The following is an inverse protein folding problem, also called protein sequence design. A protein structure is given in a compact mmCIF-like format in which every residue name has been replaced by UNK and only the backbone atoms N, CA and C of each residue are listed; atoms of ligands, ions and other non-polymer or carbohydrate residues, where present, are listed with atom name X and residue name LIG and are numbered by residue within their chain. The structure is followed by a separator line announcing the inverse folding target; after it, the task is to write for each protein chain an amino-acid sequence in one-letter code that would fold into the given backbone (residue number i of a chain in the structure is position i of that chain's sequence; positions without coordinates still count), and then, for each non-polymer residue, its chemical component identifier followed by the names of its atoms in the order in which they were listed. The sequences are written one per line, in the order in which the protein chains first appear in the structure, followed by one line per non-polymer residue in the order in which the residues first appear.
data_IF_417839583980
#
_entry.id   IF_417839583980
#
_cell.length_a   1.000
_cell.length_b   1.000
_cell.length_c   1.000
_cell.angle_alpha   90.00
_cell.angle_beta   90.00
_cell.angle_gamma   90.00
#
_symmetry.space_group_name_H-M   'P 1'
#
loop_
_entity.id
_entity.type
_entity.pdbx_description
1 polymer ?
#
# COMPACT_ATOMS: atom_id res chain seq x y z
N UNK A 1 20.69 -31.13 15.88
CA UNK A 1 21.16 -29.56 16.61
C UNK A 1 20.55 -29.26 17.49
N UNK A 2 20.42 -29.20 18.74
CA UNK A 2 20.25 -28.86 19.70
C UNK A 2 20.66 -27.63 20.05
N UNK A 3 19.77 -26.69 20.15
CA UNK A 3 20.39 -25.10 20.21
C UNK A 3 20.68 -24.76 22.05
N UNK A 4 19.53 -25.14 22.96
CA UNK A 4 20.39 -25.40 24.25
C UNK A 4 19.83 -23.79 24.50
N UNK A 5 19.99 -22.45 24.30
CA UNK A 5 19.72 -21.27 24.45
C UNK A 5 18.70 -20.40 23.47
N UNK A 6 17.58 -21.00 23.92
CA UNK A 6 16.50 -20.12 23.09
C UNK A 6 15.83 -18.81 24.10
N UNK A 7 16.23 -17.91 23.82
CA UNK A 7 16.17 -16.75 24.67
C UNK A 7 16.12 -15.72 23.71
N UNK A 8 15.67 -14.32 24.45
CA UNK A 8 15.29 -13.43 23.91
C UNK A 8 17.20 -12.67 23.76
N UNK A 9 17.98 -12.84 24.68
CA UNK A 9 19.44 -12.44 23.86
C UNK A 9 19.79 -13.14 22.71
N UNK A 10 19.44 -14.54 22.59
CA UNK A 10 19.56 -15.34 21.57
C UNK A 10 18.79 -14.70 20.12
N UNK A 11 17.64 -14.14 20.23
CA UNK A 11 17.37 -13.12 18.89
C UNK A 11 17.73 -12.35 18.81
N UNK A 12 18.35 -12.11 17.11
CA UNK A 12 18.56 -10.83 16.52
C UNK A 12 17.52 -10.31 15.34
N UNK A 13 17.88 -8.73 15.59
CA UNK A 13 16.65 -8.08 14.15
C UNK A 13 17.78 -7.51 13.88
N UNK A 14 17.69 -8.35 12.31
CA UNK A 14 18.72 -7.50 11.70
C UNK A 14 17.76 -5.98 10.56
N UNK A 15 18.49 -5.21 10.21
CA UNK A 15 18.07 -3.45 9.56
C UNK A 15 16.81 -3.66 8.75
N UNK A 16 16.43 -5.21 7.96
CA UNK A 16 15.57 -5.59 7.49
C UNK A 16 13.94 -5.90 7.95
N UNK A 17 14.08 -5.95 9.47
CA UNK A 17 13.24 -6.15 10.53
C UNK A 17 12.97 -7.93 10.81
N UNK A 18 13.85 -8.27 10.64
CA UNK A 18 13.81 -10.12 10.37
C UNK A 18 14.59 -10.92 11.54
N UNK A 19 13.61 -11.57 11.77
CA UNK A 19 14.08 -12.01 13.55
C UNK A 19 15.61 -13.20 12.91
N UNK A 20 16.58 -13.64 13.82
CA UNK A 20 17.45 -14.15 13.45
C UNK A 20 17.94 -15.13 14.73
N UNK A 21 18.63 -16.39 14.64
CA UNK A 21 18.69 -16.63 15.95
C UNK A 21 20.11 -16.86 16.15
N UNK A 22 20.96 -16.54 17.25
CA UNK A 22 22.12 -16.46 17.08
C UNK A 22 22.41 -17.10 18.52
N UNK A 23 23.66 -17.46 18.92
CA UNK A 23 23.87 -17.69 20.34
C UNK A 23 23.95 -19.06 20.37
N UNK A 24 25.31 -19.73 19.64
CA UNK A 24 25.56 -20.98 19.15
C UNK A 24 26.47 -22.15 20.36
N UNK A 25 26.95 -21.02 20.94
CA UNK A 25 27.79 -21.31 21.93
C UNK A 25 27.40 -22.52 23.15
N UNK A 26 26.70 -22.97 22.69
CA UNK A 26 25.79 -23.53 23.81
C UNK A 26 24.94 -25.51 23.16
N UNK A 27 25.29 -24.97 21.69
CA UNK A 27 24.47 -25.98 21.09
C UNK A 27 25.25 -27.35 21.17
N UNK A 28 23.82 -28.74 21.18
CA UNK A 28 24.70 -29.72 21.24
C UNK A 28 24.31 -30.74 19.70
N UNK A 29 24.71 -31.61 19.77
CA UNK A 29 24.87 -32.43 18.60
C UNK A 29 23.79 -33.60 18.89
N UNK A 30 22.72 -33.81 17.86
CA UNK A 30 21.84 -34.79 18.35
C UNK A 30 22.66 -36.26 18.30
N UNK A 31 22.20 -37.37 18.92
CA UNK A 31 22.55 -38.51 19.00
C UNK A 31 22.28 -39.06 17.24
N UNK A 32 23.37 -39.37 16.92
CA UNK A 32 23.75 -40.09 15.60
C UNK A 32 23.18 -41.76 15.56
N UNK A 33 22.81 -42.31 16.72
CA UNK A 33 21.74 -43.18 16.68
C UNK A 33 20.23 -43.24 16.24
N UNK A 34 19.58 -42.15 17.18
CA UNK A 34 18.45 -42.19 17.22
C UNK A 34 18.30 -40.21 17.82
N UNK A 35 17.73 -39.97 16.51
CA UNK A 35 17.46 -37.89 17.04
C UNK A 35 16.49 -37.92 17.86
N UNK A 36 15.80 -38.67 18.56
CA UNK A 36 14.18 -38.79 19.42
C UNK A 36 15.26 -39.17 20.92
N UNK A 37 16.19 -39.55 21.11
CA UNK A 37 16.50 -40.26 22.23
C UNK A 37 17.38 -38.92 23.13
N UNK A 38 16.93 -38.90 24.28
CA UNK A 38 17.11 -37.51 25.35
C UNK A 38 18.72 -37.98 25.33
N UNK A 39 19.65 -36.88 25.56
CA UNK A 39 21.42 -37.13 25.74
C UNK A 39 21.62 -36.30 27.10
N UNK A 40 22.01 -36.98 28.08
CA UNK A 40 22.48 -36.76 29.09
C UNK A 40 23.53 -35.27 29.16
N UNK A 41 23.14 -34.42 29.96
CA UNK A 41 23.69 -32.99 30.11
C UNK A 41 23.77 -32.85 31.08
N UNK A 42 24.81 -31.52 31.51
CA UNK A 42 25.09 -31.17 32.73
C UNK A 42 24.09 -29.93 32.86
N UNK A 43 23.29 -30.00 33.84
CA UNK A 43 22.54 -29.07 34.74
C UNK A 43 23.01 -27.62 35.26
N UNK A 44 22.26 -26.47 35.05
CA UNK A 44 22.73 -25.34 35.79
C UNK A 44 22.89 -25.19 36.99
N UNK A 45 23.99 -24.69 37.39
CA UNK A 45 24.74 -24.77 38.31
C UNK A 45 25.09 -23.11 39.08
N UNK A 46 25.15 -22.86 40.35
CA UNK A 46 25.57 -21.51 41.33
C UNK A 46 26.68 -21.57 41.46
N UNK A 47 27.28 -22.57 41.21
CA UNK A 47 28.87 -22.84 40.96
C UNK A 47 29.89 -22.46 39.90
N UNK A 48 29.34 -22.05 38.53
CA UNK A 48 29.72 -22.00 37.37
C UNK A 48 28.99 -20.56 37.28
N UNK A 49 29.85 -19.57 36.50
CA UNK A 49 29.68 -18.66 36.03
C UNK A 49 28.46 -18.37 35.27
N UNK A 50 27.03 -17.49 35.28
CA UNK A 50 26.67 -17.12 34.38
C UNK A 50 26.46 -16.88 33.02
N UNK A 51 28.04 -16.58 32.87
CA UNK A 51 28.41 -16.27 31.46
C UNK A 51 28.13 -17.39 30.27
N UNK A 52 29.18 -18.73 31.28
CA UNK A 52 29.21 -19.79 30.99
C UNK A 52 28.30 -20.98 30.55
N UNK A 53 26.97 -20.25 31.21
CA UNK A 53 25.85 -21.68 30.95
C UNK A 53 24.70 -20.30 30.36
N UNK A 54 23.77 -21.41 29.64
CA UNK A 54 22.55 -20.80 29.16
C UNK A 54 21.95 -20.14 30.38
N UNK A 55 20.82 -19.26 29.86
CA UNK A 55 19.70 -18.18 30.37
C UNK A 55 18.76 -19.55 31.18
N UNK A 56 18.97 -19.70 32.78
CA UNK A 56 17.89 -20.67 33.67
C UNK A 56 16.76 -20.35 33.79
N UNK A 57 15.76 -18.72 33.12
CA UNK A 57 14.57 -18.84 32.89
C UNK A 57 14.10 -19.34 31.83
N UNK A 58 14.62 -19.71 30.95
CA UNK A 58 14.26 -20.58 29.62
C UNK A 58 14.90 -21.76 29.28
N UNK A 59 15.67 -22.33 30.35
CA UNK A 59 15.70 -23.89 30.26
C UNK A 59 14.96 -24.54 30.75
N UNK A 60 14.78 -25.60 30.10
CA UNK A 60 13.73 -27.15 30.14
C UNK A 60 13.72 -27.51 31.58
N UNK A 61 12.87 -27.81 32.10
CA UNK A 61 12.31 -28.72 33.48
C UNK A 61 13.52 -30.07 33.50
N UNK A 62 13.37 -30.81 32.34
CA UNK A 62 13.82 -31.94 31.95
C UNK A 62 15.59 -31.80 31.98
N UNK A 63 15.68 -30.87 32.05
CA UNK A 63 17.28 -30.41 31.52
C UNK A 63 18.00 -30.05 32.82
N UNK A 64 17.03 -29.76 33.90
CA UNK A 64 17.39 -28.99 34.98
C UNK A 64 17.45 -30.44 36.15
N UNK A 65 16.18 -31.15 36.14
CA UNK A 65 15.68 -31.91 36.99
C UNK A 65 16.55 -33.64 36.38
N UNK A 66 16.28 -34.10 35.40
CA UNK A 66 16.37 -35.57 35.23
C UNK A 66 17.89 -35.42 34.40
N UNK A 67 18.45 -34.17 34.07
CA UNK A 67 20.13 -34.06 33.44
C UNK A 67 19.66 -34.84 32.25
N UNK A 68 18.56 -34.22 31.15
CA UNK A 68 18.56 -34.74 29.89
C UNK A 68 18.10 -33.70 28.68
N UNK A 69 18.62 -33.64 28.02
CA UNK A 69 17.84 -32.77 27.09
C UNK A 69 17.65 -33.68 25.27
N UNK A 70 16.44 -32.57 25.25
CA UNK A 70 16.09 -33.52 23.78
C UNK A 70 15.42 -32.33 23.31
N UNK A 71 15.03 -32.50 21.82
CA UNK A 71 14.63 -31.32 20.47
C UNK A 71 13.18 -30.97 21.25
N UNK A 72 12.57 -31.50 22.10
CA UNK A 72 11.49 -30.75 23.00
C UNK A 72 12.06 -29.87 24.06
N UNK A 73 12.95 -29.81 24.43
CA UNK A 73 13.60 -28.99 25.24
C UNK A 73 14.22 -27.73 24.97
N UNK A 74 14.74 -27.11 23.58
CA UNK A 74 14.28 -26.28 22.91
C UNK A 74 13.11 -25.68 22.51
N UNK A 75 11.81 -26.56 22.22
CA UNK A 75 10.38 -26.15 22.35
C UNK A 75 9.91 -25.33 23.35
N UNK A 76 10.20 -25.90 24.83
CA UNK A 76 10.15 -25.59 25.58
C UNK A 76 10.72 -23.94 26.14
N UNK A 77 12.02 -23.64 25.92
CA UNK A 77 12.49 -22.51 25.62
C UNK A 77 11.71 -21.50 24.64
N UNK A 78 11.17 -21.95 23.41
CA UNK A 78 10.46 -21.46 22.86
C UNK A 78 9.17 -20.48 22.99
N UNK A 79 8.79 -21.53 24.16
CA UNK A 79 7.48 -21.35 24.61
C UNK A 79 7.50 -19.88 25.81
N UNK A 80 8.82 -20.19 26.50
CA UNK A 80 9.05 -19.29 27.59
C UNK A 80 9.66 -17.73 26.70
N UNK A 81 9.61 -17.86 25.44
CA UNK A 81 10.21 -16.78 24.71
C UNK A 81 8.91 -15.75 24.24
N UNK A 82 7.95 -17.17 23.84
CA UNK A 82 6.66 -16.74 23.54
C UNK A 82 5.64 -16.03 24.45
N UNK A 83 5.98 -16.75 25.96
CA UNK A 83 5.05 -16.09 26.61
C UNK A 83 6.22 -14.55 27.03
N UNK A 84 7.36 -14.53 27.08
CA UNK A 84 8.07 -12.98 27.42
C UNK A 84 7.46 -11.64 26.21
N UNK A 85 7.16 -12.37 24.67
CA UNK A 85 6.85 -11.30 24.01
C UNK A 85 5.23 -10.59 24.52
N UNK A 86 4.30 -11.64 24.95
CA UNK A 86 3.46 -11.37 25.09
C UNK A 86 3.03 -10.89 27.19
N UNK A 87 4.34 -10.70 27.61
CA UNK A 87 4.22 -10.35 28.72
C UNK A 87 5.20 -8.99 28.97
N UNK A 88 5.45 -8.82 28.39
CA UNK A 88 6.07 -7.52 28.02
C UNK A 88 7.52 -7.22 28.33
N UNK A 89 7.79 -8.69 27.65
CA UNK A 89 9.39 -8.98 27.81
C UNK A 89 9.67 -9.48 28.92
N UNK A 90 9.14 -9.83 30.07
CA UNK A 90 9.36 -10.01 31.03
C UNK A 90 9.00 -11.90 30.92
N UNK A 91 10.13 -12.54 31.77
CA UNK A 91 10.26 -14.21 31.56
C UNK A 91 9.13 -14.26 32.56
N UNK A 92 8.68 -15.55 32.05
CA UNK A 92 7.64 -16.34 33.28
C UNK A 92 8.37 -16.81 34.46
N UNK A 93 9.45 -16.83 34.33
CA UNK A 93 10.29 -17.97 35.76
C UNK A 93 11.56 -16.51 35.11
N UNK A 94 11.47 -16.08 37.04
CA UNK A 94 12.33 -15.21 37.58
C UNK A 94 13.35 -15.97 38.63
N UNK A 95 14.19 -17.36 38.06
CA UNK A 95 14.94 -17.88 39.03
C UNK A 95 15.91 -16.98 39.69
N UNK A 96 16.91 -15.74 38.88
CA UNK A 96 17.67 -15.08 39.32
C UNK A 96 18.71 -15.50 39.88
N UNK A 97 19.28 -16.67 38.81
CA UNK A 97 20.44 -17.63 38.89
C UNK A 97 20.12 -18.47 40.08
N UNK A 98 19.54 -18.89 40.79
CA UNK A 98 19.23 -19.80 41.70
C UNK A 98 18.47 -21.07 41.44
N UNK A 99 19.11 -22.22 41.65
CA UNK A 99 18.09 -23.33 41.13
C UNK A 99 16.74 -23.75 42.43
N UNK A 100 17.21 -23.19 43.83
CA UNK A 100 15.89 -23.05 44.70
C UNK A 100 14.72 -22.37 43.94
N UNK A 101 15.45 -20.95 43.43
CA UNK A 101 14.03 -19.97 43.04
C UNK A 101 13.41 -20.91 41.63
N UNK A 102 14.43 -21.50 41.03
CA UNK A 102 13.99 -21.89 39.85
C UNK A 102 12.74 -23.03 40.35
N UNK A 103 13.15 -23.81 41.06
CA UNK A 103 12.15 -24.80 41.51
C UNK A 103 11.14 -24.59 41.71
N UNK A 104 11.23 -23.63 42.38
CA UNK A 104 10.17 -22.82 42.95
C UNK A 104 8.89 -22.00 42.25
N UNK A 105 9.74 -21.61 41.13
CA UNK A 105 8.83 -21.12 39.69
C UNK A 105 7.92 -21.76 39.22
N UNK A 106 8.81 -23.33 38.82
CA UNK A 106 8.49 -24.01 37.98
C UNK A 106 7.25 -25.34 39.11
N UNK A 107 7.62 -24.80 40.11
CA UNK A 107 5.93 -25.38 40.58
C UNK A 107 4.93 -24.78 40.16
N UNK A 108 5.06 -23.55 40.26
CA UNK A 108 3.78 -22.26 40.35
C UNK A 108 3.90 -22.23 38.63
N UNK A 109 4.38 -22.95 37.81
CA UNK A 109 4.46 -22.25 36.30
C UNK A 109 3.16 -22.54 35.80
N UNK A 110 2.57 -23.46 35.72
CA UNK A 110 0.98 -23.41 35.83
C UNK A 110 -0.29 -22.11 35.27
N UNK A 111 -0.05 -21.69 36.68
CA UNK A 111 -0.53 -20.24 37.32
C UNK A 111 -0.23 -18.92 36.92
N UNK A 112 0.83 -19.11 36.33
CA UNK A 112 1.69 -17.79 35.74
C UNK A 112 1.33 -17.89 34.09
N UNK A 113 1.31 -19.55 33.70
CA UNK A 113 0.83 -19.29 31.92
C UNK A 113 -0.64 -18.92 32.07
N UNK A 114 -1.26 -19.50 33.01
CA UNK A 114 -2.72 -19.30 32.87
C UNK A 114 -2.62 -17.85 33.01
N UNK A 115 -2.16 -16.69 33.45
CA UNK A 115 -2.13 -15.45 33.69
C UNK A 115 -1.75 -14.86 32.57
N UNK A 116 -0.90 -15.16 32.10
CA UNK A 116 -0.63 -14.65 30.29
C UNK A 116 -1.50 -15.09 29.08
N UNK A 117 -1.71 -16.47 29.28
CA UNK A 117 -2.67 -16.71 27.90
C UNK A 117 -3.87 -15.65 27.65
N UNK A 118 -4.52 -15.36 28.27
CA UNK A 118 -5.62 -14.25 27.87
C UNK A 118 -4.90 -13.43 27.08
N UNK A 119 -3.47 -12.72 26.92
CA UNK A 119 -3.23 -11.53 26.29
C UNK A 119 -2.59 -12.50 25.18
N UNK A 120 -2.17 -13.73 24.60
CA UNK A 120 -1.58 -14.05 23.56
C UNK A 120 -2.96 -14.12 22.67
N UNK A 121 -2.83 -14.12 21.40
CA UNK A 121 -3.68 -14.15 20.31
C UNK A 121 -4.31 -15.71 20.35
N UNK A 122 -5.86 -15.78 20.19
CA UNK A 122 -6.68 -17.38 20.38
C UNK A 122 -6.05 -18.32 19.68
N UNK A 123 -5.26 -18.24 18.10
CA UNK A 123 -4.75 -19.55 16.90
C UNK A 123 -3.26 -19.89 18.25
N UNK A 124 -3.03 -18.93 18.84
CA UNK A 124 -1.51 -19.81 19.31
C UNK A 124 -1.66 -19.68 20.62
N UNK A 125 -2.53 -19.73 21.43
CA UNK A 125 -2.79 -19.85 22.89
C UNK A 125 -2.57 -21.76 23.49
N UNK A 126 -3.01 -22.37 22.76
CA UNK A 126 -3.70 -23.93 22.83
C UNK A 126 -2.00 -24.43 22.53
N UNK A 127 -1.36 -24.03 21.87
CA UNK A 127 0.55 -24.59 21.54
C UNK A 127 0.94 -23.71 22.71
N UNK A 128 0.78 -22.67 23.04
CA UNK A 128 2.13 -22.08 23.89
C UNK A 128 1.97 -22.87 25.23
N UNK A 129 0.23 -23.16 25.46
CA UNK A 129 0.10 -23.96 26.43
C UNK A 129 0.96 -25.47 26.60
N UNK A 130 0.64 -25.88 25.53
CA UNK A 130 1.71 -27.26 25.18
C UNK A 130 3.03 -27.09 25.49
N UNK A 131 3.45 -26.25 24.62
CA UNK A 131 4.65 -25.95 24.97
C UNK A 131 5.71 -25.56 25.85
N UNK A 132 4.98 -25.60 26.94
CA UNK A 132 4.98 -25.06 28.12
C UNK A 132 4.65 -26.43 29.36
N UNK A 133 4.47 -27.35 28.76
CA UNK A 133 4.18 -28.45 29.49
C UNK A 133 5.74 -28.93 30.30
N UNK A 134 5.06 -29.46 31.60
CA UNK A 134 6.36 -30.33 31.95
C UNK A 134 6.66 -31.67 31.68
N UNK A 135 6.27 -32.21 31.14
CA UNK A 135 6.75 -33.65 29.97
C UNK A 135 6.70 -33.37 28.68
N UNK A 136 8.42 -33.41 28.92
CA UNK A 136 8.71 -33.12 27.14
C UNK A 136 7.60 -33.54 25.82
N UNK A 137 7.16 -34.67 26.05
CA UNK A 137 6.28 -35.94 25.08
C UNK A 137 4.81 -35.34 25.13
N UNK A 138 4.51 -34.01 25.52
CA UNK A 138 3.26 -33.46 25.82
C UNK A 138 3.40 -32.20 24.95
N UNK A 139 4.99 -31.87 24.30
CA UNK A 139 5.54 -30.66 23.70
C UNK A 139 5.05 -31.15 21.98
N UNK A 140 4.82 -29.90 21.26
CA UNK A 140 4.58 -30.19 19.94
C UNK A 140 5.92 -29.85 19.15
N UNK A 141 6.20 -30.64 18.40
CA UNK A 141 7.40 -30.59 17.34
C UNK A 141 7.34 -29.23 16.69
N UNK A 142 8.66 -28.44 16.33
CA UNK A 142 8.87 -27.86 15.61
C UNK A 142 8.18 -27.60 14.18
N UNK A 143 7.97 -28.86 13.40
CA UNK A 143 7.00 -28.93 12.31
C UNK A 143 5.82 -28.85 12.50
N UNK A 144 5.19 -29.80 13.74
CA UNK A 144 3.42 -29.19 14.12
C UNK A 144 2.95 -27.83 14.25
N UNK A 145 4.11 -27.00 15.27
CA UNK A 145 4.61 -25.18 15.56
C UNK A 145 3.89 -24.80 13.96
N UNK A 146 4.75 -24.94 13.24
CA UNK A 146 4.38 -24.17 11.62
C UNK A 146 3.09 -24.70 10.97
N UNK A 147 2.79 -25.55 11.24
CA UNK A 147 1.11 -25.57 10.78
C UNK A 147 0.23 -24.91 11.40
N UNK A 148 0.11 -24.59 12.70
CA UNK A 148 -0.84 -24.23 13.40
C UNK A 148 -1.44 -22.59 12.61
N UNK A 149 -2.80 -23.02 12.96
CA UNK A 149 -3.81 -21.67 11.98
C UNK A 149 -2.88 -20.53 12.54
N UNK A 150 -2.36 -19.95 13.23
CA UNK A 150 -1.65 -18.60 13.24
C UNK A 150 -0.86 -18.48 12.38
N UNK A 151 -0.14 -19.22 12.21
CA UNK A 151 1.24 -18.62 10.95
C UNK A 151 0.68 -18.95 9.36
N UNK A 152 -0.47 -20.22 9.47
CA UNK A 152 -0.62 -20.31 7.93
C UNK A 152 -2.22 -19.83 7.29
N UNK A 153 -2.72 -19.28 8.28
CA UNK A 153 -4.47 -18.50 7.67
C UNK A 153 -4.23 -16.96 7.69
N UNK A 154 -2.71 -16.23 8.35
CA UNK A 154 -2.92 -14.94 8.44
C UNK A 154 -2.35 -14.59 7.01
N UNK A 155 -3.14 -13.56 6.42
CA UNK A 155 -3.05 -13.02 5.03
C UNK A 155 -1.81 -12.20 5.07
N UNK A 156 -1.57 -11.54 6.20
CA UNK A 156 0.26 -10.61 6.26
C UNK A 156 1.30 -11.75 6.32
N UNK A 157 1.01 -12.58 7.34
CA UNK A 157 2.54 -13.49 7.52
C UNK A 157 2.58 -14.47 5.95
N UNK A 158 1.10 -15.32 5.38
CA UNK A 158 1.44 -15.55 3.89
C UNK A 158 2.00 -14.57 3.12
N UNK A 159 1.80 -13.59 2.71
CA UNK A 159 1.95 -12.41 1.84
C UNK A 159 3.56 -11.90 2.38
N UNK A 160 3.94 -11.81 3.43
CA UNK A 160 5.28 -11.89 3.87
C UNK A 160 6.53 -12.73 3.23
N UNK A 161 5.53 -13.66 3.64
CA UNK A 161 6.29 -15.36 3.41
C UNK A 161 6.02 -14.93 1.64
N UNK A 162 5.60 -15.36 0.86
CA UNK A 162 5.73 -14.67 -0.24
C UNK A 162 6.71 -13.90 -1.02
N UNK A 163 6.94 -12.89 0.12
CA UNK A 163 7.92 -11.79 -0.61
C UNK A 163 9.19 -11.88 0.05
N UNK A 164 9.43 -12.91 0.66
CA UNK A 164 10.74 -13.58 0.75
C UNK A 164 11.38 -13.92 0.21
N UNK A 165 10.43 -14.88 -1.08
CA UNK A 165 10.89 -15.57 -2.32
C UNK A 165 10.60 -14.81 -3.40
N UNK A 166 10.54 -13.78 -3.09
CA UNK A 166 9.73 -13.29 -4.77
C UNK A 166 10.87 -13.34 -5.82
N UNK A 167 12.01 -13.21 -5.17
CA UNK A 167 13.13 -12.99 -6.15
C UNK A 167 13.21 -14.72 -7.43
N UNK A 168 12.81 -15.64 -6.61
CA UNK A 168 12.79 -17.39 -7.11
C UNK A 168 11.24 -16.92 -8.07
N UNK A 169 10.66 -16.40 -7.73
CA UNK A 169 8.69 -16.46 -8.62
C UNK A 169 8.68 -15.90 -10.15
N UNK A 170 7.98 -16.55 -10.94
CA UNK A 170 8.36 -16.11 -12.58
C UNK A 170 7.35 -14.91 -12.58
N UNK A 171 7.52 -13.96 -13.63
CA UNK A 171 6.95 -12.41 -13.73
C UNK A 171 5.34 -12.83 -13.69
N UNK A 172 4.44 -13.73 -13.81
CA UNK A 172 3.50 -13.97 -13.70
C UNK A 172 3.08 -13.93 -12.81
N UNK A 173 3.54 -14.86 -11.64
CA UNK A 173 2.95 -14.44 -10.16
C UNK A 173 3.26 -13.21 -9.60
N UNK A 174 4.71 -12.50 -9.75
CA UNK A 174 5.22 -11.35 -9.54
C UNK A 174 3.67 -10.81 -9.81
N UNK A 175 3.78 -10.58 -11.38
CA UNK A 175 2.36 -9.76 -11.49
C UNK A 175 0.63 -9.97 -10.62
N UNK A 176 0.44 -11.19 -10.73
CA UNK A 176 -0.82 -11.38 -9.58
C UNK A 176 -0.71 -10.83 -8.02
N UNK A 177 0.79 -11.71 -7.50
CA UNK A 177 0.57 -10.70 -5.95
C UNK A 177 0.98 -9.34 -6.15
N UNK A 178 1.72 -9.04 -6.42
CA UNK A 178 1.59 -7.39 -6.47
C UNK A 178 0.62 -6.29 -6.96
N UNK A 179 -0.26 -7.18 -7.50
CA UNK A 179 -1.48 -6.78 -8.42
C UNK A 179 -2.78 -6.63 -7.14
N UNK A 180 -3.05 -7.54 -7.16
CA UNK A 180 -4.00 -7.89 -5.58
C UNK A 180 -3.65 -8.37 -4.34
N UNK A 181 -2.61 -8.94 -4.77
CA UNK A 181 -2.04 -9.93 -3.13
C UNK A 181 -1.49 -8.55 -1.92
N UNK A 182 -0.50 -8.26 -2.38
CA UNK A 182 0.02 -7.35 -1.99
C UNK A 182 -0.62 -5.99 -1.49
N UNK A 183 -1.34 -5.13 -2.71
CA UNK A 183 -1.91 -3.98 -2.52
C UNK A 183 -3.30 -4.27 -1.27
N UNK A 184 -3.71 -5.23 -1.28
CA UNK A 184 -4.81 -5.31 -0.34
C UNK A 184 -4.55 -5.80 0.85
N UNK A 185 -3.34 -6.31 1.33
CA UNK A 185 -2.75 -6.69 2.33
C UNK A 185 -2.32 -5.35 2.82
N UNK A 186 -1.37 -4.86 2.15
CA UNK A 186 -0.63 -3.50 2.65
C UNK A 186 -1.18 -2.64 3.78
N UNK A 187 -2.54 -2.62 4.04
CA UNK A 187 -2.98 -1.46 4.98
C UNK A 187 -2.96 -2.36 6.18
N UNK A 188 -3.05 -3.91 6.60
CA UNK A 188 -2.84 -4.41 7.31
C UNK A 188 -1.29 -4.67 7.80
N UNK A 189 -0.49 -4.47 7.36
CA UNK A 189 1.09 -4.65 7.91
C UNK A 189 1.30 -3.46 7.93
N UNK A 190 2.03 -3.49 9.07
CA UNK A 190 3.01 -2.61 10.12
C UNK A 190 3.76 -1.53 9.22
N UNK A 191 3.70 -0.56 9.75
CA UNK A 191 3.78 0.50 9.23
C UNK A 191 5.39 0.58 8.94
N UNK A 192 6.11 0.02 9.96
CA UNK A 192 7.61 0.42 9.66
C UNK A 192 7.99 -1.29 8.77
N UNK A 193 7.25 -2.33 8.75
CA UNK A 193 7.58 -2.95 7.56
C UNK A 193 7.39 -3.10 6.38
N UNK A 194 6.64 -1.53 6.15
CA UNK A 194 6.82 -0.75 5.10
C UNK A 194 7.68 -0.40 4.24
N UNK A 195 8.87 0.13 4.82
CA UNK A 195 9.96 0.57 4.43
C UNK A 195 11.36 -0.34 4.88
N UNK A 196 11.14 -1.16 5.55
CA UNK A 196 12.45 -2.12 6.48
C UNK A 196 11.85 -3.47 5.42
N UNK A 197 11.15 -4.12 4.83
CA UNK A 197 10.81 -4.79 3.71
C UNK A 197 9.95 -5.01 2.65
N UNK A 198 8.99 -4.25 2.57
CA UNK A 198 8.14 -4.32 1.44
C UNK A 198 8.98 -3.16 0.38
N UNK A 199 9.01 -2.01 0.88
CA UNK A 199 9.87 -0.96 -0.05
C UNK A 199 10.85 -1.44 -0.89
N UNK A 200 12.11 -1.41 -0.34
CA UNK A 200 13.37 -2.81 -0.97
C UNK A 200 13.12 -3.20 -2.09
N UNK A 201 11.87 -4.51 -1.44
CA UNK A 201 11.52 -5.09 -2.80
C UNK A 201 10.93 -4.15 -3.73
N UNK A 202 9.71 -3.81 -3.61
CA UNK A 202 9.39 -3.11 -4.80
C UNK A 202 10.57 -1.80 -5.14
N UNK A 203 10.97 -1.49 -5.12
CA UNK A 203 12.09 -0.79 -5.67
C UNK A 203 13.22 -1.45 -6.32
N UNK A 204 13.37 -2.95 -6.13
CA UNK A 204 13.79 -3.87 -6.76
C UNK A 204 13.49 -3.83 -8.05
N UNK A 205 12.11 -4.55 -7.94
CA UNK A 205 11.06 -4.65 -9.12
C UNK A 205 10.83 -3.25 -10.17
N UNK A 206 10.83 -2.05 -9.18
CA UNK A 206 10.35 -1.34 -9.89
C UNK A 206 11.29 -1.01 -11.64
N UNK A 207 12.56 -1.66 -11.37
CA UNK A 207 14.03 -1.70 -12.20
C UNK A 207 13.18 -2.81 -13.94
N UNK A 208 12.49 -3.46 -13.35
CA UNK A 208 11.90 -4.40 -14.19
C UNK A 208 10.42 -4.42 -15.14
N UNK A 209 10.39 -3.94 -16.50
CA UNK A 209 9.95 -3.28 -17.34
C UNK A 209 8.26 -4.41 -17.49
N UNK A 210 8.50 -5.88 -17.07
CA UNK A 210 7.64 -6.17 -17.26
C UNK A 210 6.38 -6.85 -16.27
N UNK A 211 6.97 -6.46 -14.62
CA UNK A 211 6.53 -6.19 -13.60
C UNK A 211 5.79 -4.59 -13.05
N UNK A 212 6.68 -3.57 -13.78
CA UNK A 212 6.49 -2.58 -13.40
C UNK A 212 5.07 -2.02 -12.93
N UNK A 213 3.82 -2.49 -14.19
CA UNK A 213 2.44 -2.02 -14.02
C UNK A 213 1.84 -2.78 -12.77
N UNK A 214 2.24 -3.75 -12.52
CA UNK A 214 1.59 -3.80 -10.72
C UNK A 214 2.15 -3.68 -10.06
N UNK A 215 3.86 -3.49 -9.58
CA UNK A 215 3.79 -3.02 -8.75
C UNK A 215 3.79 -1.49 -8.78
N UNK A 216 3.42 -0.67 -9.60
CA UNK A 216 2.37 1.13 -9.59
C UNK A 216 2.07 0.87 -8.48
N UNK A 217 0.81 -0.15 -8.05
CA UNK A 217 -0.22 0.63 -7.67
C UNK A 217 -0.20 0.44 -5.88
N UNK A 218 0.86 -0.62 -5.45
CA UNK A 218 0.67 -0.83 -4.09
C UNK A 218 1.96 0.25 -3.75
N UNK A 219 2.49 0.66 -4.98
CA UNK A 219 4.00 1.54 -4.58
C UNK A 219 2.59 3.15 -4.58
N UNK A 220 2.24 3.72 -5.28
CA UNK A 220 0.91 4.40 -5.11
C UNK A 220 0.29 4.62 -3.55
N UNK A 221 -0.60 3.24 -3.65
CA UNK A 221 -1.04 3.13 -1.74
C UNK A 221 0.43 3.83 -0.83
N UNK A 222 1.29 3.18 -0.77
CA UNK A 222 2.50 3.67 0.33
C UNK A 222 2.50 5.46 -0.12
N UNK A 223 2.65 5.83 -1.90
CA UNK A 223 2.75 7.09 -1.77
C UNK A 223 1.59 8.16 -0.70
N UNK A 224 0.24 7.68 -1.20
CA UNK A 224 -0.58 8.16 -0.39
C UNK A 224 -0.51 8.40 1.24
N UNK A 225 0.15 7.03 1.69
CA UNK A 225 -0.38 7.29 3.64
C UNK A 225 0.88 8.02 3.84
N UNK A 226 2.02 8.35 3.30
CA UNK A 226 3.23 8.62 3.97
C UNK A 226 3.18 10.05 4.18
N UNK A 227 4.01 10.64 4.49
CA UNK A 227 4.20 12.45 4.59
C UNK A 227 5.45 12.53 3.82
N UNK A 228 5.00 13.82 3.87
CA UNK A 228 5.87 14.66 2.67
C UNK A 228 7.42 14.61 2.56
N UNK A 229 7.99 14.63 4.10
CA UNK A 229 8.92 14.55 4.42
C UNK A 229 9.60 12.75 4.14
N UNK A 230 8.86 11.97 4.45
CA UNK A 230 9.32 10.45 4.42
C UNK A 230 8.95 10.46 2.85
N UNK A 231 8.22 10.71 1.79
CA UNK A 231 8.62 10.62 0.51
C UNK A 231 9.86 11.39 0.24
N UNK A 232 9.83 12.52 0.21
CA UNK A 232 11.85 12.69 -0.24
C UNK A 232 12.15 12.15 0.32
N UNK A 233 12.52 11.57 1.38
CA UNK A 233 13.40 10.81 1.90
C UNK A 233 14.02 9.41 1.24
N UNK A 234 13.08 9.17 1.24
CA UNK A 234 13.18 7.21 0.83
C UNK A 234 12.22 6.78 -0.25
N UNK A 235 11.48 7.55 -1.11
CA UNK A 235 10.46 7.15 -2.59
C UNK A 235 11.09 8.12 -3.55
N UNK A 236 10.96 10.02 -3.56
CA UNK A 236 11.08 10.85 -4.61
C UNK A 236 12.53 9.84 -5.56
N UNK A 237 13.57 9.76 -5.04
CA UNK A 237 14.71 9.67 -6.16
C UNK A 237 14.23 8.88 -6.85
N UNK A 238 13.89 7.36 -6.38
CA UNK A 238 14.03 5.91 -6.67
C UNK A 238 12.54 6.16 -8.14
N UNK A 239 11.56 6.96 -7.28
CA UNK A 239 10.28 6.62 -8.51
C UNK A 239 10.29 7.92 -9.25
N UNK A 240 11.34 8.79 -8.96
CA UNK A 240 11.72 9.39 -10.22
C UNK A 240 12.19 9.08 -11.63
N UNK A 241 13.02 8.09 -11.42
CA UNK A 241 13.63 7.04 -12.56
C UNK A 241 12.59 6.24 -12.78
N UNK A 242 11.26 6.12 -12.52
CA UNK A 242 10.37 5.61 -13.52
C UNK A 242 9.57 6.41 -13.98
N UNK A 243 9.69 7.90 -13.79
CA UNK A 243 8.44 9.04 -14.88
C UNK A 243 9.61 9.24 -15.77
N UNK A 244 11.29 8.96 -15.93
CA UNK A 244 11.86 9.40 -16.86
C UNK A 244 12.25 8.06 -18.01
N UNK A 245 12.02 7.24 -17.24
CA UNK A 245 12.46 5.56 -18.03
C UNK A 245 11.25 5.30 -18.89
N UNK A 246 11.36 4.44 -20.09
CA UNK A 246 10.24 4.10 -21.12
C UNK A 246 9.67 2.92 -20.07
N UNK A 247 7.75 2.94 -20.64
CA UNK A 247 6.97 2.28 -19.80
C UNK A 247 6.04 1.63 -20.68
N UNK A 248 5.77 0.49 -20.24
CA UNK A 248 4.40 -0.31 -20.80
C UNK A 248 3.50 0.46 -20.82
N UNK A 249 2.49 0.50 -21.66
CA UNK A 249 1.23 1.09 -22.28
C UNK A 249 0.63 1.27 -20.81
N UNK A 250 0.48 -0.35 -20.20
CA UNK A 250 -0.37 -0.34 -18.73
C UNK A 250 0.59 0.33 -17.62
N UNK A 251 1.68 0.25 -17.19
CA UNK A 251 2.15 1.19 -16.22
C UNK A 251 2.26 2.90 -16.70
N UNK A 252 2.02 3.15 -18.11
CA UNK A 252 1.79 4.53 -18.27
C UNK A 252 0.22 4.96 -17.83
N UNK A 253 -0.95 4.38 -18.22
CA UNK A 253 -1.96 4.56 -17.93
C UNK A 253 -2.28 4.40 -16.51
N UNK A 254 -1.67 3.30 -15.68
CA UNK A 254 -2.05 3.70 -14.52
C UNK A 254 -1.28 4.74 -13.66
N UNK A 255 0.22 5.40 -13.97
CA UNK A 255 1.00 6.60 -13.47
C UNK A 255 -0.30 7.76 -13.80
N UNK A 256 -1.41 7.67 -14.92
CA UNK A 256 -2.09 9.39 -15.03
C UNK A 256 -3.14 9.14 -14.30
N UNK A 257 -3.56 7.72 -14.60
CA UNK A 257 -4.97 7.95 -13.34
C UNK A 257 -5.06 7.75 -12.30
N UNK A 258 -3.36 7.72 -11.51
CA UNK A 258 -3.39 8.22 -9.82
C UNK A 258 -2.28 9.48 -9.97
N UNK A 259 -2.10 10.59 -10.70
CA UNK A 259 -1.04 11.56 -11.37
C UNK A 259 -1.14 12.35 -9.81
N UNK A 260 -2.75 12.78 -9.39
CA UNK A 260 -2.92 13.96 -8.29
C UNK A 260 -2.07 13.17 -6.81
N UNK A 261 -2.11 11.40 -6.71
CA UNK A 261 -1.45 11.42 -5.58
C UNK A 261 0.16 11.62 -5.26
N UNK A 262 1.10 11.59 -6.68
CA UNK A 262 2.66 11.92 -6.86
C UNK A 262 2.45 13.41 -6.51
N UNK A 263 1.54 14.27 -7.19
CA UNK A 263 1.20 15.66 -6.96
C UNK A 263 1.21 16.34 -5.75
N UNK A 264 0.76 15.23 -4.67
CA UNK A 264 0.16 16.03 -3.73
C UNK A 264 1.52 16.06 -3.06
N UNK A 265 2.44 15.15 -3.14
CA UNK A 265 3.58 14.61 -2.46
C UNK A 265 4.86 15.74 -2.89
N UNK A 266 4.74 15.85 -3.99
CA UNK A 266 5.84 16.62 -4.88
C UNK A 266 5.91 17.93 -4.53
N UNK A 267 7.03 18.47 -4.47
CA UNK A 267 7.28 19.86 -4.60
C UNK A 267 6.72 20.27 -6.20
N UNK A 268 6.14 22.31 -6.13
CA UNK A 268 5.76 22.62 -7.13
C UNK A 268 6.79 22.89 -8.50
N UNK A 269 8.49 23.00 -8.11
CA UNK A 269 9.40 23.12 -9.27
C UNK A 269 9.19 21.81 -9.94
N UNK A 270 9.33 20.72 -9.02
CA UNK A 270 9.63 19.35 -9.59
C UNK A 270 8.87 19.01 -10.60
N UNK A 271 7.39 19.11 -9.70
CA UNK A 271 6.03 18.55 -10.41
C UNK A 271 6.04 19.17 -11.60
N UNK A 272 5.90 20.23 -11.85
CA UNK A 272 6.21 21.13 -13.61
C UNK A 272 7.43 20.17 -14.17
N UNK A 273 8.37 20.17 -13.76
CA UNK A 273 9.30 19.69 -14.63
C UNK A 273 9.74 17.95 -14.77
N UNK A 274 8.62 17.50 -14.18
CA UNK A 274 8.67 15.95 -14.46
C UNK A 274 7.63 15.05 -14.49
N UNK A 275 6.43 15.26 -13.66
CA UNK A 275 5.51 14.56 -12.92
C UNK A 275 4.25 15.22 -14.36
N UNK A 276 4.46 16.67 -14.20
CA UNK A 276 3.52 16.99 -15.77
C UNK A 276 3.96 16.77 -17.17
N UNK A 277 5.64 16.65 -17.34
CA UNK A 277 5.91 16.31 -18.72
C UNK A 277 5.30 14.47 -19.07
N UNK A 278 5.03 13.79 -18.07
CA UNK A 278 4.91 12.78 -18.15
C UNK A 278 3.00 12.84 -19.08
N UNK A 279 2.40 13.85 -18.63
CA UNK A 279 1.22 14.39 -18.82
C UNK A 279 0.97 14.43 -20.42
N UNK A 280 1.89 15.30 -20.42
CA UNK A 280 1.95 15.94 -21.50
C UNK A 280 2.17 15.14 -22.71
N UNK A 281 3.45 14.60 -22.56
CA UNK A 281 3.96 13.11 -24.09
C UNK A 281 2.79 12.29 -23.99
N UNK A 282 1.69 11.85 -23.02
CA UNK A 282 0.63 10.85 -23.02
C UNK A 282 -0.48 11.41 -24.06
N UNK A 283 -0.60 12.69 -24.27
CA UNK A 283 -1.26 13.50 -25.54
C UNK A 283 -1.11 13.21 -26.39
N UNK A 284 0.64 13.35 -27.02
CA UNK A 284 0.74 12.80 -28.17
C UNK A 284 1.02 11.24 -28.83
N UNK A 285 0.69 10.79 -27.65
CA UNK A 285 0.82 8.89 -27.50
C UNK A 285 0.06 8.35 -29.03
N UNK A 286 0.14 8.02 -29.48
CA UNK A 286 -0.57 7.08 -30.56
C UNK A 286 -1.61 5.86 -30.02
N UNK A 287 -1.86 5.26 -29.23
CA UNK A 287 -2.58 4.57 -28.27
C UNK A 287 -3.82 4.63 -27.26
N UNK A 288 -5.08 4.44 -27.82
CA UNK A 288 -6.08 5.16 -27.64
C UNK A 288 -6.20 4.70 -25.74
N UNK A 289 -5.62 4.14 -25.19
CA UNK A 289 -5.69 3.90 -23.60
C UNK A 289 -4.85 5.08 -23.03
N UNK A 290 -3.83 5.27 -23.41
CA UNK A 290 -2.86 6.58 -22.39
C UNK A 290 -3.53 8.31 -22.99
N UNK A 291 -3.80 8.01 -24.37
CA UNK A 291 -5.01 9.38 -24.40
C UNK A 291 -6.31 9.59 -23.64
N UNK A 292 -6.62 8.48 -23.43
CA UNK A 292 -7.88 8.69 -22.45
C UNK A 292 -7.36 9.00 -21.21
N UNK A 293 -6.73 7.99 -20.44
CA UNK A 293 -5.93 8.29 -19.58
C UNK A 293 -5.54 9.45 -19.09
N UNK A 294 -4.99 9.96 -20.18
CA UNK A 294 -4.67 11.34 -20.38
C UNK A 294 -5.65 12.45 -19.88
N UNK A 295 -6.62 12.54 -20.55
CA UNK A 295 -7.50 13.21 -20.30
C UNK A 295 -8.53 13.05 -18.96
N UNK A 296 -8.62 11.83 -18.45
CA UNK A 296 -9.01 11.86 -16.95
C UNK A 296 -7.84 12.40 -16.29
N UNK A 297 -6.54 12.15 -16.17
CA UNK A 297 -5.36 12.53 -15.59
C UNK A 297 -5.91 14.16 -15.58
N UNK A 298 -5.85 14.91 -16.32
CA UNK A 298 -6.34 16.46 -16.71
C UNK A 298 -7.26 16.48 -15.56
N UNK A 299 -8.15 16.00 -15.98
CA UNK A 299 -9.77 16.23 -14.43
C UNK A 299 -9.28 16.07 -13.54
N UNK A 300 -8.55 15.36 -12.94
CA UNK A 300 -8.04 15.25 -11.40
C UNK A 300 -6.94 16.45 -11.08
N UNK A 301 -6.21 16.45 -11.67
CA UNK A 301 -5.18 17.60 -11.75
C UNK A 301 -5.08 19.00 -12.20
N UNK A 302 -5.95 19.15 -13.05
CA UNK A 302 -6.46 20.49 -13.47
C UNK A 302 -5.81 21.81 -12.50
N UNK A 303 -5.94 21.86 -10.90
CA UNK A 303 -5.06 22.94 -10.00
C UNK A 303 -4.26 22.61 -9.96
N UNK A 304 -3.58 21.55 -10.36
CA UNK A 304 -1.98 21.91 -10.57
C UNK A 304 -1.25 22.28 -11.57
N UNK A 305 -1.71 22.62 -12.98
CA UNK A 305 -1.80 22.88 -13.86
C UNK A 305 -1.91 24.47 -14.26
N UNK A 306 -0.72 25.51 -14.67
CA UNK A 306 -0.48 26.81 -14.79
C UNK A 306 -2.10 27.16 -15.74
N UNK A 307 -2.31 28.15 -16.12
CA UNK A 307 -3.50 28.44 -17.56
C UNK A 307 -3.13 28.45 -18.84
N UNK A 308 -1.68 28.62 -18.74
CA UNK A 308 -1.39 28.87 -19.72
C UNK A 308 -1.10 27.48 -20.37
N UNK A 309 -0.21 26.78 -19.69
CA UNK A 309 -0.41 25.45 -20.48
C UNK A 309 -1.67 24.73 -20.59
N UNK A 310 -3.06 25.54 -19.74
CA UNK A 310 -4.15 24.70 -20.21
C UNK A 310 -4.70 25.33 -21.60
N UNK A 311 -4.48 26.64 -21.92
CA UNK A 311 -4.96 27.11 -22.87
C UNK A 311 -4.16 26.80 -24.41
N UNK A 312 -2.76 26.87 -24.02
CA UNK A 312 -1.81 26.69 -25.47
C UNK A 312 -1.39 25.01 -25.39
N UNK A 313 -1.37 24.14 -24.56
CA UNK A 313 -1.22 22.74 -24.54
C UNK A 313 -2.65 21.63 -24.82
N UNK A 314 -2.98 21.91 -23.26
CA UNK A 314 -4.00 20.54 -23.19
C UNK A 314 -5.47 20.72 -24.16
N UNK A 315 -5.93 22.12 -24.62
CA UNK A 315 -6.97 22.14 -24.93
C UNK A 315 -7.16 21.87 -26.43
N UNK A 316 -5.88 22.34 -27.29
CA UNK A 316 -5.19 21.68 -28.43
C UNK A 316 -5.17 20.42 -28.35
N UNK A 317 -4.17 19.45 -27.63
CA UNK A 317 -4.01 18.59 -27.72
C UNK A 317 -5.69 17.65 -27.44
N UNK A 318 -6.40 18.08 -26.52
CA UNK A 318 -7.47 17.20 -26.22
C UNK A 318 -8.27 17.27 -27.68
N UNK A 319 -8.63 18.69 -28.34
CA UNK A 319 -9.33 17.97 -29.72
C UNK A 319 -8.56 17.53 -30.42
N UNK A 320 -7.43 17.76 -30.50
CA UNK A 320 -7.10 16.96 -31.39
C UNK A 320 -6.94 15.12 -31.08
N UNK A 321 -7.26 14.78 -29.82
CA UNK A 321 -7.73 13.60 -29.40
C UNK A 321 -8.99 13.76 -29.93
N UNK A 322 -9.75 14.10 -29.85
CA UNK A 322 -11.52 14.39 -30.55
C UNK A 322 -11.55 13.46 -31.84
N UNK A 323 -10.74 14.61 -32.13
CA UNK A 323 -10.82 14.62 -34.20
C UNK A 323 -10.93 13.48 -34.40
N UNK A 324 -9.07 12.89 -33.70
CA UNK A 324 -8.44 11.16 -34.59
C UNK A 324 -9.89 10.15 -33.95
N UNK A 325 -10.10 10.51 -32.84
CA UNK A 325 -11.32 9.06 -32.66
C UNK A 325 -12.81 10.02 -32.22
N UNK A 326 -13.63 10.48 -33.23
CA UNK A 326 -14.79 10.98 -32.73
C UNK A 326 -15.57 9.80 -32.95
N UNK A 327 -15.60 8.40 -33.45
CA UNK A 327 -15.89 7.13 -33.29
C UNK A 327 -16.12 7.03 -31.75
N UNK A 328 -15.04 6.69 -31.20
CA UNK A 328 -15.35 6.11 -29.79
C UNK A 328 -15.74 7.36 -28.56
N UNK A 329 -17.10 6.24 -28.00
CA UNK A 329 -17.70 6.79 -26.79
C UNK A 329 -17.00 7.25 -26.17
N UNK A 330 -15.91 6.41 -25.07
CA UNK A 330 -15.00 6.25 -24.20
C UNK A 330 -14.53 7.33 -24.01
N UNK A 331 -13.95 7.77 -25.37
CA UNK A 331 -13.16 8.81 -25.38
C UNK A 331 -13.82 9.99 -25.75
N UNK A 332 -14.73 9.97 -26.22
CA UNK A 332 -15.90 11.53 -26.50
C UNK A 332 -16.32 12.10 -24.91
N UNK A 333 -16.77 10.59 -24.20
CA UNK A 333 -16.88 11.42 -22.46
C UNK A 333 -15.94 11.91 -22.03
N UNK A 334 -14.80 11.07 -22.02
CA UNK A 334 -13.40 11.80 -21.22
C UNK A 334 -12.90 13.09 -21.83
N UNK A 335 -13.35 13.54 -22.94
CA UNK A 335 -12.79 14.39 -23.77
C UNK A 335 -13.47 16.08 -23.08
N UNK A 336 -15.18 15.45 -23.19
CA UNK A 336 -15.98 16.19 -22.50
C UNK A 336 -15.76 16.72 -21.11
N UNK A 337 -15.66 15.66 -20.20
CA UNK A 337 -15.08 15.79 -19.01
C UNK A 337 -14.19 16.77 -18.85
N UNK A 338 -13.20 16.50 -20.05
CA UNK A 338 -11.37 17.17 -19.07
C UNK A 338 -12.38 18.53 -20.03
N UNK A 339 -12.83 19.11 -21.12
CA UNK A 339 -13.05 20.35 -21.29
C UNK A 339 -14.22 21.03 -19.96
N UNK A 340 -15.31 20.43 -20.00
CA UNK A 340 -16.12 20.95 -18.92
C UNK A 340 -14.71 21.60 -17.35
N UNK A 341 -14.11 20.34 -16.95
CA UNK A 341 -13.20 20.62 -15.84
C UNK A 341 -12.47 22.18 -16.17
N UNK A 342 -12.02 22.48 -17.65
CA UNK A 342 -11.46 23.50 -17.60
C UNK A 342 -11.55 24.39 -18.64
N UNK A 343 -13.44 24.58 -18.40
CA UNK A 343 -14.02 25.84 -19.13
C UNK A 343 -13.80 27.14 -18.63
N UNK A 344 -13.80 27.02 -17.36
CA UNK A 344 -13.69 27.96 -16.26
C UNK A 344 -12.81 29.11 -16.34
N UNK A 345 -11.26 28.26 -16.90
CA UNK A 345 -9.87 28.51 -17.07
C UNK A 345 -9.42 29.60 -18.90
N UNK A 346 -10.57 28.76 -19.57
CA UNK A 346 -10.34 29.59 -20.93
C UNK A 346 -10.98 31.04 -21.05
N UNK A 347 -10.08 31.30 -22.28
CA UNK A 347 -10.79 32.78 -22.73
C UNK A 347 -11.90 32.79 -23.66
N UNK A 348 -12.83 33.87 -23.81
CA UNK A 348 -13.77 33.44 -24.74
C UNK A 348 -13.59 33.39 -26.19
N UNK A 349 -12.54 33.54 -26.50
CA UNK A 349 -12.14 33.18 -28.05
C UNK A 349 -11.75 32.02 -27.88
N UNK A 350 -10.80 31.45 -27.40
CA UNK A 350 -11.16 29.62 -27.22
C UNK A 350 -12.11 29.14 -27.21
N UNK A 351 -13.09 29.50 -26.37
CA UNK A 351 -14.12 28.37 -26.15
C UNK A 351 -14.78 28.62 -27.58
N UNK A 352 -15.00 30.04 -28.48
CA UNK A 352 -15.61 30.16 -29.43
C UNK A 352 -14.82 29.19 -30.62
N UNK A 353 -13.64 29.16 -30.28
CA UNK A 353 -12.66 29.04 -32.07
C UNK A 353 -12.91 26.96 -31.88
N UNK A 354 -12.74 26.85 -30.81
CA UNK A 354 -12.09 25.32 -30.20
C UNK A 354 -13.41 24.43 -29.39
N UNK A 355 -13.82 25.39 -28.56
CA UNK A 355 -15.06 24.21 -27.96
C UNK A 355 -16.18 24.06 -28.42
N UNK A 356 -16.88 25.30 -29.00
CA UNK A 356 -18.04 25.38 -29.35
C UNK A 356 -18.25 24.17 -30.79
N UNK A 357 -17.29 24.57 -31.70
CA UNK A 357 -16.93 23.53 -32.70
C UNK A 357 -16.68 21.76 -32.49
N UNK A 358 -16.05 21.49 -31.18
CA UNK A 358 -16.43 20.49 -30.78
C UNK A 358 -17.43 20.28 -30.42
N UNK A 359 -18.51 20.92 -29.90
CA UNK A 359 -19.46 19.92 -28.78
C UNK A 359 -20.54 20.30 -30.50
N UNK A 360 -20.51 21.32 -31.04
CA UNK A 360 -21.04 20.34 -32.71
C UNK A 360 -21.07 19.00 -33.05
N UNK A 361 -19.97 18.71 -33.10
CA UNK A 361 -19.79 17.63 -33.71
C UNK A 361 -20.29 16.16 -33.24
N UNK A 362 -20.04 16.46 -31.50
CA UNK A 362 -20.15 15.48 -30.59
C UNK A 362 -21.76 14.59 -31.24
N UNK A 363 -22.07 13.82 -31.41
CA UNK A 363 -22.82 12.65 -31.66
C UNK A 363 -23.36 12.33 -30.22
N UNK A 364 -24.78 12.58 -30.34
CA UNK A 364 -26.04 12.65 -28.65
C UNK A 364 -26.79 11.49 -29.08
N UNK A 365 -25.78 10.59 -28.98
CA UNK A 365 -26.55 9.09 -29.14
C UNK A 365 -26.71 8.26 -27.64
N UNK A 366 -25.20 9.23 -26.57
CA UNK A 366 -25.58 8.67 -25.07
C UNK A 366 -26.36 9.66 -24.41
N UNK A 367 -27.15 9.45 -23.05
CA UNK A 367 -27.29 9.71 -22.30
C UNK A 367 -26.32 10.72 -21.94
N UNK A 368 -25.13 10.12 -20.98
CA UNK A 368 -24.30 10.61 -20.38
C UNK A 368 -23.83 12.10 -21.14
N UNK A 369 -23.73 11.59 -22.51
CA UNK A 369 -23.36 12.72 -23.38
C UNK A 369 -24.24 13.80 -23.19
N UNK A 370 -24.86 13.66 -23.12
CA UNK A 370 -26.31 15.05 -23.11
C UNK A 370 -25.84 15.46 -21.82
N UNK A 371 -26.13 14.64 -21.01
CA UNK A 371 -25.75 15.31 -19.73
C UNK A 371 -24.50 16.08 -19.65
N UNK A 372 -23.63 16.05 -20.16
CA UNK A 372 -22.21 16.56 -20.14
C UNK A 372 -22.30 17.78 -21.30
N UNK A 373 -22.96 17.47 -22.31
CA UNK A 373 -22.85 18.74 -23.09
C UNK A 373 -23.80 20.07 -22.20
N UNK A 374 -25.00 19.76 -22.03
CA UNK A 374 -26.09 20.43 -21.33
C UNK A 374 -24.76 21.37 -20.04
N UNK A 375 -24.17 20.68 -19.38
CA UNK A 375 -23.30 21.09 -18.14
C UNK A 375 -22.42 22.08 -18.41
N UNK A 376 -21.83 21.89 -19.58
CA UNK A 376 -21.22 22.86 -20.37
C UNK A 376 -21.68 23.91 -21.20
N UNK A 377 -22.39 23.84 -21.56
CA UNK A 377 -23.27 25.08 -22.22
C UNK A 377 -24.44 25.57 -21.13
N UNK A 378 -24.26 25.37 -19.76
CA UNK A 378 -24.88 25.85 -18.69
C UNK A 378 -23.79 26.74 -18.19
N UNK A 379 -22.60 26.16 -18.40
CA UNK A 379 -21.70 27.09 -17.45
C UNK A 379 -21.74 28.69 -18.42
N UNK A 380 -21.86 27.98 -19.77
CA UNK A 380 -21.43 29.83 -20.10
C UNK A 380 -22.54 30.72 -20.31
N UNK A 381 -24.43 30.25 -20.41
CA UNK A 381 -25.28 30.49 -20.37
C UNK A 381 -25.70 32.14 -19.00
N UNK A 382 -24.91 31.42 -18.06
CA UNK A 382 -24.96 32.34 -16.48
C UNK A 382 -23.83 33.02 -16.48
N UNK A 383 -22.52 33.15 -16.79
CA UNK A 383 -21.73 34.22 -16.67
C UNK A 383 -21.75 35.48 -17.67
N UNK A 384 -23.24 35.78 -18.64
CA UNK A 384 -23.54 37.08 -19.20
C UNK A 384 -24.41 37.98 -18.53
N UNK A 385 -24.63 37.17 -17.20
CA UNK A 385 -25.76 38.02 -16.31
C UNK A 385 -25.15 38.90 -15.11
N UNK A 386 -23.82 39.67 -15.04
CA UNK A 386 -23.88 40.54 -14.17
C UNK A 386 -24.12 42.15 -14.36
N UNK A 387 -25.33 42.39 -13.76
CA UNK A 387 -25.24 43.82 -14.40
C UNK A 387 -24.91 44.99 -13.66
N UNK A 388 -23.96 45.33 -14.55
CA UNK A 388 -23.24 46.88 -13.83
C UNK A 388 -24.19 47.67 -13.02
N UNK A 389 -23.96 48.09 -11.72
CA UNK A 389 -24.64 48.45 -10.77
C UNK A 389 -24.94 50.02 -11.07
N UNK A 390 -25.72 51.04 -11.19
CA UNK A 390 -25.75 52.11 -11.21
C UNK A 390 -27.04 52.68 -10.26
N UNK A 391 -26.91 53.54 -9.20
CA UNK A 391 -27.99 53.86 -8.49
C UNK A 391 -28.65 54.42 -8.82
N UNK A 392 -30.22 54.37 -8.57
CA UNK A 392 -30.91 55.01 -7.71
C UNK A 392 -32.35 55.09 -8.23
N UNK A 393 -33.27 55.30 -6.99
CA UNK A 393 -34.67 55.04 -6.38
C UNK A 393 -35.29 54.57 -6.98
N UNK A 394 -36.15 53.95 -5.88
CA UNK A 394 -37.22 53.91 -5.02
C UNK A 394 -39.12 53.76 -6.14
N UNK A 395 -39.51 52.98 -5.52
CA UNK A 395 -41.02 52.50 -6.31
C UNK A 395 -41.56 50.95 -6.07
N UNK A 396 -42.30 50.38 -4.99
CA UNK A 396 -42.75 49.43 -4.80
C UNK A 396 -43.63 49.48 -5.84
N UNK A 397 -44.26 47.78 -6.03
CA UNK A 397 -44.03 47.09 -7.47
C UNK A 397 -45.73 47.03 -7.94
N UNK A 398 -45.54 46.68 -9.71
CA UNK A 398 -47.10 46.17 -10.15
C UNK A 398 -46.56 45.83 -11.53
N UNK A 399 -46.72 44.72 -12.12
CA UNK A 399 -47.08 43.49 -13.27
C UNK A 399 -47.14 44.42 -14.75
N UNK A 400 -46.31 43.65 -15.39
CA UNK A 400 -45.70 44.01 -17.28
C UNK A 400 -44.73 44.47 -17.17
N UNK A 401 -43.70 43.91 -17.29
CA UNK A 401 -42.64 44.39 -18.17
C UNK A 401 -41.79 42.86 -18.36
N UNK A 402 -41.66 42.76 -19.82
CA UNK A 402 -41.26 41.04 -20.65
C UNK A 402 -39.81 41.70 -20.53
N UNK A 403 -38.38 40.85 -19.97
CA UNK A 403 -37.30 41.32 -20.58
C UNK A 403 -37.36 40.39 -21.91
N UNK A 404 -37.03 41.32 -23.42
CA UNK A 404 -37.08 41.01 -24.45
C UNK A 404 -35.44 41.07 -24.23
N UNK A 405 -35.20 39.66 -24.00
CA UNK A 405 -33.84 39.26 -24.54
C UNK A 405 -33.51 39.10 -25.53
N UNK A 406 -32.33 39.86 -26.07
CA UNK A 406 -32.16 39.53 -27.67
C UNK A 406 -31.49 38.20 -27.97
N UNK A 407 -31.59 37.44 -28.99
CA UNK A 407 -31.20 36.55 -29.17
C UNK A 407 -29.66 36.26 -30.08
N UNK A 408 -28.58 35.96 -29.37
CA UNK A 408 -27.48 35.61 -29.61
C UNK A 408 -26.78 34.77 -29.80
N UNK A 409 -26.46 33.39 -30.56
CA UNK A 409 -25.79 32.33 -30.60
C UNK A 409 -25.97 30.96 -29.85
N UNK A 410 -26.37 30.89 -28.52
CA UNK A 410 -26.51 29.66 -28.28
C UNK A 410 -27.67 29.09 -28.39
N UNK A 411 -28.68 29.79 -29.38
CA UNK A 411 -30.03 28.66 -29.71
C UNK A 411 -30.12 27.78 -30.33
N UNK A 412 -28.62 27.98 -31.58
CA UNK A 412 -28.47 27.08 -32.45
C UNK A 412 -28.08 25.48 -32.19
N UNK A 413 -27.81 25.38 -31.38
CA UNK A 413 -27.42 24.00 -30.82
C UNK A 413 -28.75 23.14 -30.68
N UNK A 414 -29.66 23.93 -29.83
CA UNK A 414 -30.79 23.14 -29.20
C UNK A 414 -31.65 22.99 -30.69
N UNK A 415 -31.75 24.01 -31.13
CA UNK A 415 -32.61 23.82 -32.70
C UNK A 415 -32.31 23.08 -34.06
N UNK A 416 -30.98 22.52 -33.85
CA UNK A 416 -30.54 21.62 -34.28
C UNK A 416 -30.93 20.65 -34.62
N UNK A 417 -30.65 20.12 -33.24
CA UNK A 417 -31.13 18.45 -32.98
C UNK A 417 -32.64 18.21 -32.63
N UNK A 418 -33.25 19.05 -32.21
CA UNK A 418 -34.58 18.79 -32.17
C UNK A 418 -35.49 18.92 -33.20
N UNK A 419 -34.92 18.69 -34.70
CA UNK A 419 -35.74 19.07 -35.85
C UNK A 419 -35.38 17.63 -36.21
N UNK A 420 -34.80 16.38 -35.78
CA UNK A 420 -34.45 15.06 -36.53
C UNK A 420 -34.40 14.42 -35.47
N UNK A 421 -35.58 14.40 -34.83
CA UNK A 421 -36.47 13.35 -33.84
C UNK A 421 -37.74 12.81 -33.69
#
# INVERSE_FOLDING_TARGET
MLHRHVCPASIFVNKRGVWKLGGLEFTERLNEADPTEPIPITPWTSRTSKLCQPDLDYIAPEVQLTQQICMQSDMFSLGMVITAIFNHGRPLMQANNSNTSYQRHLETLDEHVKMVVPDIPLPLREATVRLLNKDPKERPTAQLLTLIKYFTTDTVVSTLQFLDVIQMKDPQQKNSFYRQTLRDTLPYIPRKLWFQLVWPSLEAEMKQSEVLAAVLKPILLIIEHVGIEEYETYIQESFRAVLTSPKTIQATVCLLENLHIILEKTQKEEARAEVLRVLYNAFDSTTIQVQSAALLSVTNVADYIDEQAIRHMILPRTVSVFNQNTADLKITIAVLSCVERILDRLDRPLILDQVLPLLTEVRLSDPEIMYLCFATERQEIWTDSEPNGDKSDAGTPSSDCKPTAKPGAIYIVVTSFAGDA
#
